data_IF_085853085730
#
_entry.id   IF_085853085730
#
_cell.length_a   1.000
_cell.length_b   1.000
_cell.length_c   1.000
_cell.angle_alpha   90.00
_cell.angle_beta   90.00
_cell.angle_gamma   90.00
#
_symmetry.space_group_name_H-M   'P 1'
#
loop_
_entity.id
_entity.type
_entity.pdbx_description
1 polymer ?
#
# COMPACT_ATOMS: atom_id res chain seq x y z
N UNK A 1 -13.10 -4.72 -15.21
CA UNK A 1 -12.11 -3.39 -15.02
C UNK A 1 -13.05 -2.29 -14.78
N UNK A 2 -13.17 -2.14 -13.81
CA UNK A 2 -14.51 -0.72 -13.74
C UNK A 2 -14.26 0.44 -12.41
N UNK A 3 -13.13 -0.40 -11.22
CA UNK A 3 -12.62 0.51 -10.34
C UNK A 3 -11.92 1.39 -10.52
N UNK A 4 -11.01 1.54 -10.73
CA UNK A 4 -9.59 2.21 -10.88
C UNK A 4 -10.21 3.56 -11.41
N UNK A 5 -10.84 3.48 -12.51
CA UNK A 5 -11.35 5.08 -13.13
C UNK A 5 -12.60 5.80 -12.38
N UNK A 6 -12.75 5.10 -11.45
CA UNK A 6 -13.70 5.71 -10.73
C UNK A 6 -13.43 6.43 -9.44
N UNK A 7 -12.21 5.59 -9.23
CA UNK A 7 -11.44 6.28 -7.73
C UNK A 7 -10.13 6.47 -7.39
N UNK A 8 -10.04 6.76 -8.51
CA UNK A 8 -8.26 7.39 -9.12
C UNK A 8 -8.48 8.26 -9.64
N UNK A 9 -7.88 9.27 -9.92
CA UNK A 9 -7.68 10.21 -10.98
C UNK A 9 -6.80 10.70 -12.37
N UNK A 10 -5.52 9.89 -11.78
CA UNK A 10 -4.36 9.75 -12.40
C UNK A 10 -4.79 9.41 -13.53
N UNK A 11 -3.81 9.35 -14.46
CA UNK A 11 -3.56 8.55 -16.14
C UNK A 11 -3.53 6.87 -15.92
N UNK A 12 -4.77 6.67 -16.46
CA UNK A 12 -5.08 5.42 -16.83
C UNK A 12 -4.02 4.39 -17.62
N UNK A 13 -3.55 5.20 -18.92
CA UNK A 13 -2.70 4.86 -19.50
C UNK A 13 -0.75 4.79 -18.91
N UNK A 14 -0.78 5.29 -17.60
CA UNK A 14 0.75 5.26 -17.26
C UNK A 14 0.72 3.58 -16.60
N UNK A 15 2.17 3.34 -16.68
CA UNK A 15 2.70 2.33 -16.02
C UNK A 15 1.84 1.80 -14.76
N UNK A 16 1.82 3.22 -13.98
CA UNK A 16 0.69 2.59 -12.81
C UNK A 16 -0.50 2.19 -12.68
N UNK A 17 -1.03 3.45 -13.77
CA UNK A 17 -2.44 2.63 -13.76
C UNK A 17 -3.08 1.02 -14.42
N UNK A 18 -2.28 0.79 -15.48
CA UNK A 18 -1.92 -0.48 -16.01
C UNK A 18 -1.55 -1.40 -14.71
N UNK A 19 -0.77 -1.29 -13.89
CA UNK A 19 -0.50 -2.04 -13.00
C UNK A 19 -1.97 -2.17 -11.89
N UNK A 20 -2.46 -0.94 -11.90
CA UNK A 20 -3.58 -1.17 -10.81
C UNK A 20 -4.76 -1.62 -11.85
N UNK A 21 -5.12 -1.33 -12.46
CA UNK A 21 -6.09 -2.26 -13.29
C UNK A 21 -6.26 -3.55 -13.59
N UNK A 22 -4.57 -3.86 -13.84
CA UNK A 22 -4.53 -5.28 -13.89
C UNK A 22 -3.97 -6.44 -12.42
N UNK A 23 -3.68 -5.81 -11.32
CA UNK A 23 -3.76 -6.18 -10.22
C UNK A 23 -2.15 -7.00 -10.88
N UNK A 24 -1.56 -6.24 -10.87
CA UNK A 24 0.05 -6.19 -11.59
C UNK A 24 0.78 -6.49 -10.11
N UNK A 25 1.00 -7.42 -9.90
CA UNK A 25 2.20 -7.85 -8.48
C UNK A 25 3.60 -7.17 -8.84
N UNK A 26 3.77 -7.59 -10.05
CA UNK A 26 5.38 -7.22 -10.53
C UNK A 26 5.46 -5.69 -10.83
N UNK A 27 4.05 -4.91 -10.64
CA UNK A 27 3.96 -3.46 -11.11
C UNK A 27 4.83 -2.96 -10.08
N UNK A 28 4.58 -1.77 -10.24
CA UNK A 28 4.98 -0.10 -9.06
C UNK A 28 3.53 -0.65 -8.46
N UNK A 29 4.33 -0.30 -6.74
CA UNK A 29 3.20 -0.55 -5.66
C UNK A 29 2.63 0.63 -5.73
N UNK A 30 1.16 0.37 -5.53
CA UNK A 30 0.50 1.02 -4.99
C UNK A 30 -0.60 0.85 -4.10
N UNK A 31 -0.06 1.35 -2.84
CA UNK A 31 -1.17 1.01 -1.17
C UNK A 31 -1.66 2.16 -0.63
N UNK A 32 -3.52 2.03 -0.98
CA UNK A 32 -4.20 2.92 -0.30
C UNK A 32 -4.57 2.34 1.00
N UNK A 33 -3.84 3.34 2.34
CA UNK A 33 -4.35 3.21 3.63
C UNK A 33 -5.81 3.67 3.69
N UNK A 34 -6.28 2.66 4.20
CA UNK A 34 -7.95 3.16 4.38
C UNK A 34 -8.27 3.34 6.17
N UNK A 35 -7.19 2.75 6.96
CA UNK A 35 -7.51 2.68 8.81
C UNK A 35 -5.89 2.78 9.40
N UNK A 36 -5.56 3.42 10.97
CA UNK A 36 -4.55 3.27 11.25
C UNK A 36 -5.39 3.14 13.02
N UNK A 37 -4.42 1.93 13.32
CA UNK A 37 -4.50 1.42 14.58
C UNK A 37 -3.18 1.59 15.42
N UNK A 38 -3.23 1.66 16.55
CA UNK A 38 -2.14 2.10 17.18
C UNK A 38 -1.92 0.61 18.15
N UNK A 39 -0.94 -0.16 18.18
CA UNK A 39 -0.61 -1.25 18.82
C UNK A 39 0.63 -0.87 19.85
N UNK A 40 0.20 -1.22 21.35
CA UNK A 40 1.39 -1.24 22.24
C UNK A 40 2.61 -1.45 21.88
N UNK A 41 2.59 -2.57 21.08
CA UNK A 41 4.15 -3.06 21.39
C UNK A 41 4.63 -3.18 20.05
N UNK A 42 3.79 -3.19 18.89
CA UNK A 42 4.22 -2.83 17.47
C UNK A 42 4.14 -1.24 16.80
N UNK A 43 3.77 -0.21 17.84
CA UNK A 43 3.58 0.77 17.29
C UNK A 43 2.65 1.06 15.89
N UNK A 44 2.30 2.14 15.14
CA UNK A 44 1.78 2.28 13.99
C UNK A 44 1.54 1.03 13.11
N UNK A 45 0.05 0.95 13.30
CA UNK A 45 -0.07 -0.04 11.89
C UNK A 45 -1.35 0.51 10.61
N UNK A 46 -0.87 0.41 9.66
CA UNK A 46 -1.28 1.09 8.88
C UNK A 46 -2.46 -0.38 7.71
N UNK A 47 -3.48 0.05 8.06
CA UNK A 47 -4.24 -1.48 7.02
C UNK A 47 -4.52 -0.82 6.00
N UNK A 48 -5.04 -1.27 5.00
CA UNK A 48 -5.01 -0.47 3.51
C UNK A 48 -4.91 -1.44 2.50
N UNK A 49 -5.43 -1.26 1.01
CA UNK A 49 -5.73 -2.31 0.13
C UNK A 49 -4.55 -1.84 -0.96
N UNK A 50 -3.69 -3.32 -0.92
CA UNK A 50 -2.52 -2.81 -2.14
C UNK A 50 -3.76 -3.14 -3.57
N UNK A 51 -3.58 -2.04 -4.41
CA UNK A 51 -4.16 -2.44 -5.64
C UNK A 51 -3.07 -2.85 -6.80
N UNK A 52 -1.80 -2.63 -6.42
CA UNK A 52 -0.79 -2.96 -7.61
C UNK A 52 0.59 -3.01 -6.53
N UNK A 53 1.42 -3.72 -7.08
CA UNK A 53 3.07 -4.55 -7.37
C UNK A 53 2.85 -5.48 -5.74
N UNK A 54 4.06 -5.36 -4.86
CA UNK A 54 4.27 -5.80 -3.98
C UNK A 54 4.75 -5.17 -2.53
N UNK A 55 4.48 -5.42 -1.13
CA UNK A 55 5.26 -4.64 -0.23
C UNK A 55 5.72 -5.84 0.25
N UNK A 56 7.08 -5.55 1.04
CA UNK A 56 8.16 -6.85 1.35
C UNK A 56 8.55 -5.87 2.63
N UNK A 57 8.96 -6.55 3.44
CA UNK A 57 10.09 -6.31 4.90
C UNK A 57 11.22 -5.35 4.01
N UNK A 58 11.63 -4.27 4.57
CA UNK A 58 12.94 -3.17 4.18
C UNK A 58 12.24 -2.53 2.99
N UNK A 59 11.37 -2.85 2.50
CA UNK A 59 11.20 -1.54 1.08
C UNK A 59 10.62 -0.51 1.81
N UNK A 60 11.18 0.56 0.85
CA UNK A 60 10.68 1.82 0.59
C UNK A 60 9.54 2.33 0.30
N UNK A 61 8.69 3.45 0.81
CA UNK A 61 7.60 3.27 0.30
C UNK A 61 7.30 5.31 0.47
N UNK A 62 7.01 5.86 -0.60
CA UNK A 62 7.32 7.19 -0.82
C UNK A 62 5.25 7.81 -0.75
N UNK A 63 5.19 8.64 0.02
CA UNK A 63 3.71 9.08 0.47
C UNK A 63 3.48 9.93 -1.02
N UNK A 64 2.14 9.68 -1.45
CA UNK A 64 1.77 10.05 -2.52
C UNK A 64 1.78 11.93 -3.00
N UNK A 65 2.45 12.19 -3.27
CA UNK A 65 2.33 13.91 -3.81
C UNK A 65 3.57 14.61 -2.77
N UNK A 66 3.84 13.76 -1.85
CA UNK A 66 5.46 13.82 -1.02
C UNK A 66 6.25 13.15 -1.41
N UNK A 67 7.44 14.33 -0.84
CA UNK A 67 9.06 13.54 -0.92
C UNK A 67 9.18 12.43 0.24
N UNK A 68 8.63 12.54 1.18
CA UNK A 68 8.12 11.81 2.19
C UNK A 68 8.62 10.56 2.69
N UNK A 69 9.42 9.84 2.92
CA UNK A 69 9.79 8.17 2.04
C UNK A 69 9.56 7.56 3.93
N UNK A 70 9.15 6.38 3.57
CA UNK A 70 9.25 5.27 5.10
C UNK A 70 9.14 3.91 4.59
N UNK A 71 10.25 3.60 5.54
CA UNK A 71 10.61 2.05 5.25
C UNK A 71 9.93 1.14 6.20
N UNK A 72 9.48 -0.11 5.45
CA UNK A 72 8.62 -1.08 5.81
C UNK A 72 8.83 -1.76 6.70
N UNK A 73 8.77 -2.01 7.92
CA UNK A 73 9.74 -3.36 9.32
C UNK A 73 8.98 -4.49 9.29
N UNK A 74 7.45 -4.74 8.90
CA UNK A 74 6.97 -5.96 8.76
C UNK A 74 5.54 -5.39 7.86
N UNK A 75 5.14 -6.63 7.32
CA UNK A 75 3.82 -6.61 6.30
C UNK A 75 3.34 -7.97 7.50
N UNK A 76 1.41 -7.70 6.89
CA UNK A 76 0.73 -9.21 7.79
C UNK A 76 -0.17 -8.92 7.00
N UNK A 77 -0.68 -10.36 6.84
CA UNK A 77 -2.08 -10.56 6.45
C UNK A 77 -2.87 -10.45 7.35
N UNK A 78 -4.47 -10.54 6.80
CA UNK A 78 -5.43 -11.02 8.43
C UNK A 78 -6.00 -12.34 7.72
N UNK A 79 -6.21 -12.90 8.89
CA UNK A 79 -6.64 -14.34 8.70
C UNK A 79 -7.91 -14.54 9.76
N UNK A 80 -9.05 -14.01 9.13
CA UNK A 80 -10.24 -13.97 10.56
C UNK A 80 -9.71 -13.19 11.46
N UNK A 81 -9.55 -12.85 12.61
CA UNK A 81 -9.96 -12.02 13.50
C UNK A 81 -7.59 -11.82 13.67
N UNK A 82 -6.97 -12.34 13.86
CA UNK A 82 -6.05 -12.23 13.58
C UNK A 82 -5.18 -11.94 12.29
N UNK A 83 -3.76 -11.68 12.61
CA UNK A 83 -2.83 -11.16 11.85
C UNK A 83 -1.23 -11.63 11.64
N UNK A 84 -1.51 -12.36 10.44
CA UNK A 84 -0.55 -13.45 10.47
C UNK A 84 0.72 -12.43 9.49
N UNK A 85 2.08 -12.57 10.16
CA UNK A 85 3.29 -12.05 9.52
C UNK A 85 3.89 -12.68 8.50
N UNK A 86 3.61 -12.11 7.72
CA UNK A 86 4.48 -12.73 6.15
C UNK A 86 5.47 -12.29 5.93
N UNK A 87 6.82 -12.55 4.43
CA UNK A 87 7.59 -11.75 3.83
C UNK A 87 7.12 -10.65 3.13
N UNK A 88 6.40 -11.08 2.11
CA UNK A 88 5.57 -9.98 1.17
C UNK A 88 4.53 -10.41 1.23
N UNK A 89 3.43 -8.98 0.59
CA UNK A 89 2.22 -9.28 -0.01
C UNK A 89 1.96 -8.65 -0.99
N UNK A 90 1.42 -9.36 -2.06
CA UNK A 90 1.28 -8.75 -3.69
C UNK A 90 -0.27 -8.30 -4.00
N UNK A 91 -0.38 -7.62 -4.84
CA UNK A 91 -1.58 -6.93 -5.38
C UNK A 91 -2.84 -7.54 -5.23
N UNK A 92 -3.84 -7.10 -4.92
CA UNK A 92 -5.22 -7.77 -4.77
C UNK A 92 -5.49 -7.80 -3.21
N UNK A 93 -4.83 -7.45 -2.35
CA UNK A 93 -5.00 -8.03 -1.12
C UNK A 93 -5.51 -6.87 0.16
N UNK A 94 -5.79 -6.94 1.13
CA UNK A 94 -5.44 -6.57 2.14
C UNK A 94 -4.69 -6.21 3.04
N UNK A 95 -3.47 -5.44 3.55
CA UNK A 95 -2.94 -5.67 4.23
C UNK A 95 -2.63 -5.02 5.25
N UNK A 96 -2.10 -5.41 6.64
CA UNK A 96 -1.38 -4.57 7.65
C UNK A 96 0.00 -4.29 7.45
N UNK A 97 0.58 -2.60 7.58
CA UNK A 97 1.73 -2.44 7.08
C UNK A 97 2.46 -1.70 8.29
N UNK A 98 3.59 -1.85 9.19
CA UNK A 98 4.19 -1.17 10.13
C UNK A 98 5.67 -1.18 9.84
N UNK A 99 5.84 0.56 9.73
CA UNK A 99 6.66 1.56 9.61
C UNK A 99 6.24 2.43 8.65
N UNK A 100 5.08 2.80 8.38
CA UNK A 100 4.39 4.14 7.79
C UNK A 100 4.03 5.25 8.48
N UNK A 101 4.74 5.81 8.93
CA UNK A 101 4.59 6.70 10.11
C UNK A 101 4.45 8.25 9.49
N UNK A 102 3.91 8.16 8.60
CA UNK A 102 3.95 9.43 7.69
C UNK A 102 2.18 9.12 7.18
N UNK A 103 1.94 7.85 7.44
CA UNK A 103 0.71 7.42 6.81
C UNK A 103 -0.57 7.97 7.54
N UNK A 104 -1.54 8.24 6.84
CA UNK A 104 -3.02 8.45 7.50
C UNK A 104 -3.98 7.87 6.82
N UNK A 105 -5.64 7.82 7.18
CA UNK A 105 -6.22 6.91 7.07
C UNK A 105 -6.64 7.85 5.53
N UNK A 106 -6.35 7.21 4.26
CA UNK A 106 -7.13 8.08 3.06
C UNK A 106 -5.94 8.31 2.21
N UNK A 107 -4.50 7.93 2.53
CA UNK A 107 -3.49 8.27 2.00
C UNK A 107 -3.24 7.31 1.36
N UNK A 108 -1.94 7.34 -0.26
CA UNK A 108 -1.58 6.19 -1.39
C UNK A 108 -0.16 6.26 -0.91
N UNK A 109 0.46 5.65 -0.40
CA UNK A 109 1.33 5.33 -0.53
C UNK A 109 1.53 4.39 -1.68
N UNK A 110 3.55 4.34 -2.36
CA UNK A 110 4.11 3.79 -3.00
C UNK A 110 5.45 3.68 -3.64
N UNK A 111 5.88 3.47 -4.59
CA UNK A 111 7.25 3.16 -4.71
C UNK A 111 7.44 4.41 -5.72
N UNK A 112 6.60 5.27 -6.36
CA UNK A 112 6.90 6.66 -6.74
C UNK A 112 6.00 7.47 -6.45
N UNK A 113 6.37 8.77 -6.46
CA UNK A 113 6.29 9.93 -5.92
C UNK A 113 5.35 10.50 -7.09
N UNK A 114 5.25 10.69 -8.13
CA UNK A 114 3.85 10.80 -9.36
C UNK A 114 2.68 9.94 -9.15
N UNK A 115 1.58 9.71 -8.20
CA UNK A 115 0.84 9.03 -8.81
C UNK A 115 -0.32 9.55 -8.81
N UNK A 116 -0.04 10.71 -9.05
CA UNK A 116 -1.38 11.30 -9.51
C UNK A 116 -1.19 12.18 -11.54
#
# INVERSE_FOLDING_TARGET
RYRIPNIWRGDVTSPIGQAMLNTDANGPTSFMVTDITMDPSAGEIATGRLFSGRIAKGMELSLAGSKVKNRVQHVSLFMGPERLMVEEVTAGNIAAVIGLTDAYAGTTMGTTTDMT
#
